data_IF_686084555853
#
_entry.id   IF_686084555853
#
_cell.length_a   1.000
_cell.length_b   1.000
_cell.length_c   1.000
_cell.angle_alpha   90.00
_cell.angle_beta   90.00
_cell.angle_gamma   90.00
#
_symmetry.space_group_name_H-M   'P 1'
#
loop_
_entity.id
_entity.type
_entity.pdbx_description
1 polymer ?
#
# COMPACT_ATOMS: atom_id res chain seq x y z
N UNK A 1 -10.66 -31.86 17.15
CA UNK A 1 -10.44 -31.73 15.31
C UNK A 1 -10.83 -30.67 14.69
N UNK A 2 -11.74 -29.89 14.56
CA UNK A 2 -12.60 -29.25 13.64
C UNK A 2 -12.21 -27.74 13.94
N UNK A 3 -11.62 -27.26 14.81
CA UNK A 3 -11.44 -26.14 15.27
C UNK A 3 -10.11 -25.62 14.82
N UNK A 4 -9.19 -26.47 14.15
CA UNK A 4 -7.78 -25.68 13.23
C UNK A 4 -8.17 -26.26 11.35
N UNK A 5 -9.24 -26.36 11.24
CA UNK A 5 -9.59 -26.82 9.78
C UNK A 5 -10.04 -25.28 9.12
N UNK A 6 -10.89 -24.38 9.89
CA UNK A 6 -11.90 -23.65 9.63
C UNK A 6 -10.93 -22.53 9.13
N UNK A 7 -10.05 -22.26 9.79
CA UNK A 7 -8.60 -21.21 9.84
C UNK A 7 -8.24 -20.73 8.36
N UNK A 8 -7.94 -22.44 7.89
CA UNK A 8 -6.91 -22.73 6.86
C UNK A 8 -8.46 -22.78 5.45
N UNK A 9 -9.00 -23.01 5.83
CA UNK A 9 -10.38 -22.87 4.88
C UNK A 9 -10.92 -21.72 4.00
N UNK A 10 -10.80 -20.81 5.30
CA UNK A 10 -10.84 -19.55 5.03
C UNK A 10 -9.88 -18.89 4.54
N UNK A 11 -8.79 -19.05 5.08
CA UNK A 11 -7.56 -18.39 4.81
C UNK A 11 -7.10 -18.86 2.64
N UNK A 12 -7.24 -19.97 2.50
CA UNK A 12 -7.45 -20.91 0.92
C UNK A 12 -8.99 -19.89 0.21
N UNK A 13 -10.04 -19.35 0.82
CA UNK A 13 -10.46 -18.83 0.16
C UNK A 13 -10.01 -17.59 -0.18
N UNK A 14 -9.47 -16.92 0.75
CA UNK A 14 -9.23 -15.44 0.71
C UNK A 14 -8.15 -15.31 -0.34
N UNK A 15 -7.48 -16.15 -0.41
CA UNK A 15 -5.62 -16.44 -1.34
C UNK A 15 -6.44 -16.54 -3.06
N UNK A 16 -7.58 -16.84 -2.94
CA UNK A 16 -7.98 -17.75 -4.01
C UNK A 16 -8.36 -16.33 -4.57
N UNK A 17 -9.23 -15.20 -3.97
CA UNK A 17 -9.73 -14.41 -4.15
C UNK A 17 -8.65 -12.57 -4.48
N UNK A 18 -7.78 -13.11 -3.90
CA UNK A 18 -6.49 -12.64 -4.05
C UNK A 18 -5.56 -12.41 -5.16
N UNK A 19 -5.58 -13.96 -5.37
CA UNK A 19 -5.37 -13.70 -7.02
C UNK A 19 -5.92 -13.07 -7.74
N UNK A 20 -6.90 -13.73 -7.62
CA UNK A 20 -8.21 -13.27 -8.81
C UNK A 20 -7.91 -11.73 -9.25
N UNK A 21 -7.76 -11.03 -8.03
CA UNK A 21 -7.89 -9.91 -7.52
C UNK A 21 -6.31 -9.28 -8.17
N UNK A 22 -5.32 -9.59 -7.49
CA UNK A 22 -4.04 -9.32 -8.45
C UNK A 22 -3.30 -9.43 -10.15
N UNK A 23 -4.42 -10.61 -10.23
CA UNK A 23 -4.52 -10.89 -11.54
C UNK A 23 -5.46 -9.87 -12.55
N UNK A 24 -6.64 -9.32 -11.81
CA UNK A 24 -7.23 -8.21 -12.53
C UNK A 24 -6.43 -6.90 -12.93
N UNK A 25 -5.54 -7.02 -11.88
CA UNK A 25 -4.68 -5.35 -11.76
C UNK A 25 -3.32 -5.51 -12.45
N UNK A 26 -2.85 -6.36 -12.24
CA UNK A 26 -1.95 -7.02 -13.12
C UNK A 26 -1.77 -7.42 -15.15
N UNK A 27 -3.79 -7.26 -15.29
CA UNK A 27 -3.86 -7.74 -16.67
C UNK A 27 -4.48 -5.75 -17.47
N UNK A 28 -4.56 -5.05 -16.31
CA UNK A 28 -4.69 -3.60 -16.74
C UNK A 28 -3.03 -3.46 -17.31
N UNK A 29 -2.75 -3.22 -15.86
CA UNK A 29 -1.47 -2.68 -16.42
C UNK A 29 -0.55 -3.48 -17.61
N UNK A 30 -0.85 -4.68 -17.80
CA UNK A 30 -0.12 -5.31 -19.22
C UNK A 30 0.26 -4.60 -20.01
N UNK A 31 -0.75 -3.77 -20.23
CA UNK A 31 -0.55 -3.37 -21.48
C UNK A 31 -0.06 -1.62 -21.37
N UNK A 32 0.65 -1.35 -20.69
CA UNK A 32 1.11 -0.18 -20.40
C UNK A 32 2.95 -0.16 -20.19
N UNK A 33 3.18 0.10 -21.26
CA UNK A 33 4.89 0.13 -21.12
C UNK A 33 5.53 1.11 -19.44
N UNK A 34 5.08 0.21 -18.85
CA UNK A 34 5.76 0.94 -17.24
C UNK A 34 7.59 1.29 -17.39
N UNK A 35 7.87 2.70 -17.38
CA UNK A 35 9.29 2.75 -16.77
C UNK A 35 9.80 2.54 -15.56
N UNK A 36 9.02 2.72 -14.38
CA UNK A 36 9.17 2.45 -12.99
C UNK A 36 8.05 2.28 -12.45
N UNK A 37 7.93 1.56 -11.34
CA UNK A 37 7.11 1.52 -10.64
C UNK A 37 7.50 2.28 -9.05
N UNK A 38 6.72 2.63 -8.25
CA UNK A 38 7.03 3.55 -6.74
C UNK A 38 6.23 2.56 -6.09
N UNK A 39 6.19 1.72 -5.02
CA UNK A 39 5.42 0.96 -4.07
C UNK A 39 5.51 1.30 -2.86
N UNK A 40 4.67 1.76 -2.52
CA UNK A 40 4.55 2.38 -0.75
C UNK A 40 3.55 2.20 -0.02
N UNK A 41 4.40 1.11 0.73
CA UNK A 41 3.79 0.11 1.85
C UNK A 41 3.59 -1.56 1.06
N UNK A 42 5.09 -1.64 0.82
CA UNK A 42 5.07 -2.14 0.12
C UNK A 42 4.78 -3.54 0.84
N UNK A 43 4.81 -3.41 1.83
CA UNK A 43 4.84 -4.77 3.44
C UNK A 43 5.47 -5.85 2.93
N UNK A 44 5.39 -7.28 2.19
CA UNK A 44 6.29 -8.65 2.54
C UNK A 44 6.38 -8.78 0.97
N UNK A 45 5.91 -7.51 -0.29
CA UNK A 45 5.97 -7.61 -1.97
C UNK A 45 5.26 -8.22 -2.42
N UNK A 46 4.17 -8.69 -1.99
CA UNK A 46 2.72 -9.28 -2.56
C UNK A 46 2.30 -8.51 -3.49
N UNK A 47 2.17 -7.07 -3.89
CA UNK A 47 1.90 -6.31 -5.49
C UNK A 47 3.39 -6.57 -5.80
N UNK A 48 4.20 -6.46 -5.96
CA UNK A 48 5.46 -6.17 -6.56
C UNK A 48 6.00 -7.93 -7.35
N UNK A 49 5.21 -8.91 -6.27
CA UNK A 49 5.03 -10.26 -6.61
C UNK A 49 4.11 -10.66 -7.86
N UNK A 50 2.75 -10.00 -7.78
CA UNK A 50 1.81 -10.58 -8.47
C UNK A 50 1.63 -9.56 -9.55
N UNK A 51 1.59 -8.47 -8.98
CA UNK A 51 1.12 -7.48 -10.22
C UNK A 51 2.01 -7.00 -11.46
N UNK A 52 3.54 -6.37 -10.64
CA UNK A 52 5.27 -5.65 -11.16
C UNK A 52 5.67 -7.32 -12.46
N UNK A 53 5.73 -6.62 -13.64
CA UNK A 53 6.77 -7.40 -14.42
C UNK A 53 8.45 -7.75 -14.05
N UNK A 54 9.03 -8.72 -13.94
CA UNK A 54 10.40 -9.20 -13.57
C UNK A 54 11.67 -7.51 -13.98
N UNK A 55 10.87 -7.02 -15.03
CA UNK A 55 11.96 -6.24 -15.73
C UNK A 55 11.71 -4.94 -15.58
N UNK A 56 10.47 -4.82 -14.75
CA UNK A 56 10.31 -2.61 -14.56
C UNK A 56 10.82 -2.12 -13.57
N UNK A 57 11.93 -1.41 -13.55
CA UNK A 57 12.00 -1.38 -12.11
C UNK A 57 11.07 -0.36 -10.98
N UNK A 58 11.76 -1.17 -9.82
CA UNK A 58 10.38 -0.81 -8.84
C UNK A 58 11.94 -0.27 -7.59
N UNK A 59 10.89 0.80 -6.69
CA UNK A 59 11.34 1.46 -5.82
C UNK A 59 10.45 1.54 -4.54
N UNK A 60 10.75 0.86 -3.68
CA UNK A 60 9.93 0.57 -2.74
C UNK A 60 10.46 0.48 -1.34
N UNK A 61 9.06 0.92 -0.51
CA UNK A 61 9.02 1.59 0.61
C UNK A 61 8.40 1.33 1.76
N UNK A 62 9.08 0.50 2.62
CA UNK A 62 8.24 -0.06 4.32
C UNK A 62 9.00 0.02 5.03
N UNK A 63 8.63 0.90 6.08
CA UNK A 63 9.01 1.38 6.94
C UNK A 63 9.32 0.17 8.36
N UNK A 64 8.52 -0.70 8.26
CA UNK A 64 8.52 -1.53 9.47
C UNK A 64 9.53 -2.27 9.70
N UNK A 65 10.76 -2.26 10.18
CA UNK A 65 11.97 -2.91 10.15
C UNK A 65 11.88 -4.78 10.05
N UNK A 66 10.85 -5.03 10.89
CA UNK A 66 10.99 -6.70 10.82
C UNK A 66 10.36 -7.48 9.36
N UNK A 67 10.03 -6.72 8.31
CA UNK A 67 9.33 -6.61 7.19
C UNK A 67 10.55 -6.87 6.31
N UNK A 68 11.25 -6.10 6.49
CA UNK A 68 12.44 -5.74 5.27
C UNK A 68 12.92 -6.64 4.79
N UNK A 69 13.65 -7.78 5.53
CA UNK A 69 14.47 -8.84 5.10
C UNK A 69 13.10 -9.95 4.59
N UNK A 70 12.00 -10.18 4.97
CA UNK A 70 11.35 -10.93 3.83
C UNK A 70 10.75 -10.10 2.54
N UNK A 71 10.44 -8.76 2.50
CA UNK A 71 10.19 -8.23 1.37
C UNK A 71 11.42 -8.43 -0.08
N UNK A 72 12.25 -8.27 0.75
CA UNK A 72 14.02 -8.67 0.24
C UNK A 72 14.28 -10.05 -0.43
N UNK A 73 13.83 -10.90 0.28
CA UNK A 73 13.51 -12.66 -0.17
C UNK A 73 12.40 -12.60 -0.66
N UNK A 74 11.68 -11.96 -0.74
CA UNK A 74 10.17 -12.58 -1.69
C UNK A 74 10.64 -11.95 -2.90
N UNK A 75 11.05 -10.59 -3.16
CA UNK A 75 10.97 -10.20 -4.25
C UNK A 75 12.11 -10.10 -4.89
N UNK A 76 13.31 -10.89 -4.23
CA UNK A 76 14.40 -11.42 -5.04
C UNK A 76 14.58 -11.60 -6.53
N UNK A 77 14.05 -12.32 -7.33
CA UNK A 77 13.30 -12.15 -8.83
C UNK A 77 13.17 -10.52 -9.59
N UNK A 78 12.59 -9.78 -8.84
CA UNK A 78 12.05 -8.62 -9.27
C UNK A 78 13.39 -7.61 -9.92
N UNK A 79 13.06 -6.74 -10.25
CA UNK A 79 14.12 -5.52 -10.35
C UNK A 79 14.15 -4.30 -9.64
N UNK A 80 13.85 -4.58 -8.41
CA UNK A 80 14.11 -4.01 -7.18
C UNK A 80 15.69 -2.70 -7.12
N UNK A 81 15.33 -1.78 -7.71
CA UNK A 81 16.16 -0.78 -7.39
C UNK A 81 16.80 -0.37 -6.26
N UNK A 82 15.57 -0.37 -5.44
CA UNK A 82 16.17 0.07 -3.97
C UNK A 82 15.08 0.12 -3.30
N UNK A 83 15.06 -0.57 -1.65
CA UNK A 83 14.65 -0.57 -0.69
C UNK A 83 14.75 0.10 0.40
N UNK A 84 13.65 1.28 0.40
CA UNK A 84 13.73 2.30 1.39
C UNK A 84 12.74 1.63 3.04
N UNK A 85 13.77 1.60 4.13
CA UNK A 85 13.31 1.12 5.45
C UNK A 85 12.70 2.66 6.05
N UNK A 86 12.24 3.37 5.71
CA UNK A 86 10.80 4.30 6.33
C UNK A 86 9.71 5.05 5.83
N UNK A 87 8.62 5.06 6.56
CA UNK A 87 7.47 6.21 6.35
C UNK A 87 7.89 7.30 4.64
N UNK A 88 6.77 7.14 4.12
CA UNK A 88 6.51 8.73 3.67
C UNK A 88 4.94 9.48 3.75
N UNK A 89 5.66 10.59 4.18
CA UNK A 89 4.98 11.56 4.60
C UNK A 89 4.63 13.18 3.66
N UNK A 90 4.24 14.08 4.48
CA UNK A 90 4.78 15.02 4.11
C UNK A 90 5.01 16.23 4.64
N UNK A 91 6.36 15.81 5.66
CA UNK A 91 7.04 16.02 6.41
C UNK A 91 8.56 15.07 6.53
N UNK A 92 9.65 15.88 6.78
CA UNK A 92 10.67 14.82 7.40
C UNK A 92 10.90 14.92 9.36
N UNK A 93 11.13 13.72 9.30
CA UNK A 93 10.94 13.65 10.92
C UNK A 93 11.14 11.86 11.25
N UNK A 94 10.01 11.87 12.41
CA UNK A 94 10.03 10.51 12.80
C UNK A 94 8.37 10.52 13.33
N UNK A 95 8.05 9.35 13.40
CA UNK A 95 6.57 8.75 13.94
C UNK A 95 6.50 7.68 14.20
N UNK A 96 5.64 7.45 15.31
CA UNK A 96 5.27 5.83 15.96
C UNK A 96 4.39 5.27 15.13
N UNK A 97 4.81 4.15 14.28
CA UNK A 97 3.98 3.17 13.78
C UNK A 97 3.48 2.21 14.53
N UNK A 98 1.95 2.31 14.42
CA UNK A 98 1.56 1.12 15.27
C UNK A 98 1.60 -0.39 14.64
N UNK A 99 1.98 -1.02 14.90
CA UNK A 99 2.04 -2.41 14.67
C UNK A 99 0.94 -3.56 15.35
N UNK A 100 0.29 -3.92 14.23
CA UNK A 100 -0.80 -5.37 14.30
C UNK A 100 0.10 -6.35 14.22
N UNK A 101 -0.79 -7.49 14.85
CA UNK A 101 -0.52 -8.71 14.68
C UNK A 101 -0.95 -9.50 13.53
N UNK A 102 -1.64 -8.54 12.73
CA UNK A 102 -1.54 -8.56 11.42
C UNK A 102 -1.07 -7.52 10.77
N UNK A 103 0.24 -7.84 10.20
CA UNK A 103 1.16 -7.20 9.69
C UNK A 103 0.48 -6.48 8.95
N UNK A 104 0.04 -6.82 8.02
CA UNK A 104 -0.80 -5.92 6.19
C UNK A 104 -1.81 -4.86 7.00
N UNK A 105 -1.93 -4.53 8.27
CA UNK A 105 -2.72 -3.68 8.98
C UNK A 105 -1.84 -2.78 9.63
N UNK A 106 -0.66 -2.45 9.32
CA UNK A 106 0.10 -1.56 10.09
C UNK A 106 0.11 0.18 10.06
N UNK A 107 -0.23 0.74 10.54
CA UNK A 107 -0.52 2.43 10.15
C UNK A 107 0.10 3.38 11.61
N UNK A 108 0.65 4.25 10.45
CA UNK A 108 1.13 5.52 11.35
C UNK A 108 -0.34 6.10 11.98
N UNK A 109 -1.79 5.92 11.67
CA UNK A 109 -2.66 6.59 12.31
C UNK A 109 -3.28 5.13 13.30
N UNK A 110 -3.71 5.63 14.80
CA UNK A 110 -4.13 4.80 15.28
C UNK A 110 -5.79 4.28 14.54
N UNK A 111 -5.75 2.95 14.62
CA UNK A 111 -7.06 2.39 14.43
C UNK A 111 -7.98 2.71 15.27
N UNK A 112 -9.19 3.35 14.78
CA UNK A 112 -10.80 3.23 15.53
C UNK A 112 -11.32 2.05 16.16
N UNK A 113 -10.45 1.22 17.52
CA UNK A 113 -11.14 0.45 18.36
C UNK A 113 -12.50 0.67 18.18
N UNK A 114 -13.44 1.33 17.83
CA UNK A 114 -14.95 1.09 17.71
C UNK A 114 -15.00 0.41 16.67
N UNK A 115 -14.89 0.38 15.70
CA UNK A 115 -15.11 0.14 14.14
C UNK A 115 -15.17 -1.58 14.05
N UNK A 116 -16.82 -1.60 13.99
CA UNK A 116 -16.75 -3.30 13.51
C UNK A 116 -16.15 -3.88 13.04
N UNK A 117 -15.63 -3.80 12.07
CA UNK A 117 -14.63 -4.41 11.35
C UNK A 117 -13.37 -5.22 12.22
N UNK A 118 -12.63 -3.56 12.86
CA UNK A 118 -12.11 -4.38 13.98
C UNK A 118 -12.13 -5.03 14.73
N UNK A 119 -13.30 -4.74 15.57
CA UNK A 119 -13.87 -6.32 16.18
C UNK A 119 -14.00 -7.42 15.68
N UNK A 120 -14.30 -7.55 14.65
CA UNK A 120 -14.36 -8.71 13.52
C UNK A 120 -13.17 -9.52 13.18
N UNK A 121 -12.17 -8.66 13.00
CA UNK A 121 -10.88 -9.13 12.87
C UNK A 121 -10.54 -9.20 14.37
N UNK A 122 -10.44 -9.11 15.14
CA UNK A 122 -9.59 -9.07 16.55
C UNK A 122 -10.76 -10.45 16.98
N UNK A 123 -12.21 -11.02 16.79
CA UNK A 123 -12.54 -12.18 17.23
C UNK A 123 -12.00 -13.20 16.26
N UNK A 124 -11.78 -12.87 15.30
CA UNK A 124 -11.20 -14.01 14.14
C UNK A 124 -10.26 -14.56 14.70
N UNK A 125 -9.10 -13.53 14.92
CA UNK A 125 -7.66 -13.88 15.65
C UNK A 125 -7.50 -14.33 17.43
N UNK A 126 -8.51 -14.48 17.99
CA UNK A 126 -8.46 -14.69 19.31
C UNK A 126 -8.14 -13.70 20.32
N UNK A 127 -7.98 -12.36 19.77
CA UNK A 127 -7.56 -11.37 21.11
C UNK A 127 -7.07 -10.31 20.12
N UNK A 128 -5.78 -9.71 20.58
CA UNK A 128 -5.27 -8.33 20.51
C UNK A 128 -4.63 -8.36 19.07
N UNK A 129 -5.13 -6.58 18.21
CA UNK A 129 -4.68 -6.64 17.42
C UNK A 129 -3.37 -5.92 17.46
N UNK A 130 -3.20 -5.16 18.22
CA UNK A 130 -1.83 -3.99 18.74
C UNK A 130 -0.86 -5.31 19.15
N UNK A 131 0.20 -4.93 18.30
CA UNK A 131 1.03 -6.05 18.92
C UNK A 131 2.02 -5.08 19.40
N UNK A 132 2.40 -3.93 19.39
CA UNK A 132 3.42 -2.54 19.85
C UNK A 132 3.27 -1.19 18.75
N UNK A 133 4.37 -0.63 19.04
CA UNK A 133 4.58 0.69 18.52
C UNK A 133 6.05 0.53 18.37
N UNK A 134 6.61 0.81 16.85
CA UNK A 134 7.98 1.21 16.35
C UNK A 134 8.41 2.45 15.78
N UNK A 135 9.03 3.34 16.60
CA UNK A 135 9.44 4.90 15.71
C UNK A 135 10.09 4.61 14.72
N UNK A 136 9.65 4.96 13.43
CA UNK A 136 10.10 5.04 12.18
C UNK A 136 10.73 6.40 11.34
N UNK A 137 11.31 6.30 10.93
CA UNK A 137 12.12 8.11 10.42
C UNK A 137 10.95 8.29 9.03
N UNK A 138 10.16 9.53 8.91
CA UNK A 138 9.51 9.54 7.73
C UNK A 138 10.28 10.86 6.88
N UNK A 139 10.00 10.58 5.50
CA UNK A 139 10.69 11.83 4.22
C UNK A 139 9.39 12.05 3.26
N UNK A 140 9.62 13.08 2.80
CA UNK A 140 8.81 13.30 1.70
C UNK A 140 9.45 12.76 0.31
N UNK A 141 8.66 11.93 -0.61
CA UNK A 141 8.60 11.61 -1.95
C UNK A 141 9.81 12.42 -2.82
N UNK A 142 8.93 13.54 -2.73
CA UNK A 142 10.20 14.57 -3.66
C UNK A 142 11.45 14.53 -3.16
N UNK A 143 11.77 14.53 -1.82
CA UNK A 143 13.29 14.76 -1.37
C UNK A 143 14.32 13.95 -1.92
N UNK A 144 13.25 12.65 -1.84
CA UNK A 144 13.94 11.05 -2.37
C UNK A 144 13.83 10.08 -3.75
N UNK A 145 13.28 10.93 -4.17
CA UNK A 145 12.86 10.65 -5.91
C UNK A 145 12.69 11.44 -7.30
N UNK A 146 12.91 12.35 -6.83
CA UNK A 146 12.36 13.57 -7.85
C UNK A 146 13.24 13.66 -9.32
N UNK A 147 14.56 13.83 -8.60
CA UNK A 147 15.57 13.19 -9.69
C UNK A 147 15.88 12.17 -10.47
N UNK A 148 15.76 11.05 -10.15
CA UNK A 148 15.59 9.27 -10.36
C UNK A 148 14.17 9.20 -11.58
N UNK A 149 12.80 9.58 -11.25
CA UNK A 149 11.60 9.39 -11.79
C UNK A 149 11.67 10.62 -12.84
N UNK A 150 11.95 12.27 -12.92
CA UNK A 150 11.91 12.84 -13.79
C UNK A 150 11.72 12.80 -15.21
N UNK A 151 12.99 11.86 -15.29
CA UNK A 151 13.29 11.18 -17.02
C UNK A 151 12.56 10.29 -17.16
N UNK A 152 11.96 9.78 -16.67
CA UNK A 152 10.62 7.97 -17.00
C UNK A 152 9.43 8.55 -16.97
N UNK A 153 9.37 7.64 -17.96
CA UNK A 153 7.55 7.93 -19.02
C UNK A 153 6.75 6.93 -17.78
N UNK A 154 5.34 6.79 -18.07
CA UNK A 154 4.63 5.95 -17.84
C UNK A 154 4.75 5.40 -16.45
N UNK A 155 5.16 5.95 -15.46
CA UNK A 155 5.32 6.17 -14.13
C UNK A 155 3.72 5.20 -13.23
N UNK A 156 4.40 4.36 -12.69
CA UNK A 156 2.89 4.06 -11.66
C UNK A 156 3.26 4.18 -10.48
N UNK A 157 2.76 5.27 -9.42
CA UNK A 157 2.64 5.35 -8.11
C UNK A 157 1.56 4.22 -7.15
N UNK A 158 2.13 3.69 -6.75
CA UNK A 158 0.93 2.58 -5.90
C UNK A 158 0.94 2.91 -4.31
N UNK A 159 -0.29 3.35 -3.52
CA UNK A 159 0.57 4.01 -2.22
C UNK A 159 -0.99 2.76 -1.56
N UNK A 160 -0.54 2.00 -0.14
CA UNK A 160 -0.96 1.39 0.44
C UNK A 160 -0.43 1.62 1.89
N UNK A 161 -0.66 2.47 2.71
CA UNK A 161 -0.34 2.62 4.17
C UNK A 161 -1.74 3.06 4.97
N UNK A 162 -2.50 2.53 4.83
CA UNK A 162 -3.20 2.45 5.93
C UNK A 162 -4.03 3.56 6.24
N UNK A 163 -4.35 4.14 5.21
CA UNK A 163 -4.98 5.74 6.21
C UNK A 163 -4.18 7.24 6.17
N UNK A 164 -3.07 7.22 5.95
CA UNK A 164 -2.03 7.94 5.13
C UNK A 164 -1.90 8.51 3.99
N UNK A 165 -2.79 7.97 2.70
CA UNK A 165 -2.32 8.51 1.71
C UNK A 165 -2.58 10.02 0.95
N UNK A 166 -3.30 10.82 1.85
CA UNK A 166 -3.26 12.02 1.42
C UNK A 166 -2.09 12.60 2.14
N UNK A 167 -1.24 12.44 3.27
CA UNK A 167 -0.14 13.01 3.59
C UNK A 167 1.35 12.38 2.52
N UNK A 168 1.17 10.97 1.69
CA UNK A 168 2.12 10.80 0.83
C UNK A 168 2.02 11.67 -0.54
N UNK A 169 0.65 11.49 -0.62
CA UNK A 169 0.48 12.52 -1.97
C UNK A 169 0.97 13.84 -1.84
N UNK A 170 0.68 14.64 -0.35
CA UNK A 170 1.27 16.19 -0.24
C UNK A 170 2.84 15.80 -0.12
N UNK A 171 3.77 14.99 0.13
CA UNK A 171 4.88 14.92 0.41
C UNK A 171 5.36 14.62 -1.26
N UNK A 172 4.19 14.36 -1.87
CA UNK A 172 4.76 14.01 -3.72
C UNK A 172 4.71 15.08 -4.76
N UNK A 173 4.10 15.99 -3.82
CA UNK A 173 3.59 17.60 -4.96
C UNK A 173 4.61 17.60 -5.94
N UNK A 174 5.45 17.94 -6.21
CA UNK A 174 6.81 18.08 -6.81
C UNK A 174 6.55 16.92 -8.05
N UNK A 175 6.92 15.34 -7.66
CA UNK A 175 6.68 14.64 -8.65
C UNK A 175 5.21 14.70 -9.66
N UNK A 176 4.53 14.85 -8.68
CA UNK A 176 3.10 14.42 -9.06
C UNK A 176 2.99 15.94 -10.56
N UNK A 177 3.18 16.84 -10.01
CA UNK A 177 3.03 18.04 -11.14
C UNK A 177 4.15 17.65 -12.00
N UNK A 178 5.50 17.12 -12.22
CA UNK A 178 6.30 17.61 -12.83
C UNK A 178 6.90 15.89 -13.66
N UNK A 179 7.06 15.21 -12.99
CA UNK A 179 6.85 14.14 -13.42
C UNK A 179 6.20 13.04 -14.10
N UNK A 180 6.08 12.38 -15.05
CA UNK A 180 5.01 11.70 -15.92
C UNK A 180 4.50 10.30 -14.75
N UNK A 181 3.59 10.76 -14.26
CA UNK A 181 3.05 9.44 -13.21
C UNK A 181 1.74 9.33 -14.10
N UNK A 182 1.55 8.47 -14.55
CA UNK A 182 0.73 7.77 -15.85
C UNK A 182 -0.52 7.25 -14.74
N UNK A 183 0.03 6.46 -13.62
CA UNK A 183 -1.20 5.60 -12.61
C UNK A 183 -0.81 5.37 -11.52
N UNK A 184 -1.83 6.22 -10.66
CA UNK A 184 -1.68 6.24 -9.17
C UNK A 184 -2.82 4.93 -8.69
N UNK A 185 -2.03 4.10 -7.94
CA UNK A 185 -3.30 2.89 -7.16
C UNK A 185 -3.52 3.37 -5.86
N UNK A 186 -4.35 3.34 -5.19
CA UNK A 186 -4.87 4.03 -3.84
C UNK A 186 -5.52 2.78 -3.34
N UNK A 187 -5.31 1.64 -2.23
CA UNK A 187 -6.15 1.25 -1.68
C UNK A 187 -7.52 2.27 -0.68
N UNK A 188 -8.54 1.75 -1.01
CA UNK A 188 -9.67 2.53 -0.53
C UNK A 188 -10.80 1.50 0.40
N UNK A 189 -10.93 1.64 1.39
CA UNK A 189 -11.96 1.11 2.55
C UNK A 189 -13.23 1.91 1.92
N UNK A 190 -14.21 1.25 1.73
CA UNK A 190 -15.59 1.95 1.85
C UNK A 190 -16.08 2.10 3.12
N UNK A 191 -15.23 1.98 4.10
CA UNK A 191 -15.66 2.47 5.79
C UNK A 191 -14.21 3.25 6.23
N UNK A 192 -14.96 3.88 7.01
CA UNK A 192 -13.61 4.49 8.05
C UNK A 192 -13.37 3.97 8.54
N UNK A 193 -11.85 3.39 8.73
CA UNK A 193 -11.35 2.48 9.83
C UNK A 193 -10.78 3.26 10.84
N UNK A 194 -10.05 4.75 10.46
CA UNK A 194 -9.53 5.29 10.70
C UNK A 194 -9.98 6.21 11.02
N UNK A 195 -10.42 6.97 11.90
CA UNK A 195 -10.27 8.61 12.59
C UNK A 195 -10.27 9.65 11.29
N UNK A 196 -11.27 10.17 10.98
CA UNK A 196 -11.75 10.97 9.66
C UNK A 196 -11.34 9.98 8.62
N UNK A 197 -11.87 10.84 7.68
CA UNK A 197 -12.19 9.99 5.85
C UNK A 197 -10.80 10.11 5.19
N UNK A 198 -10.34 9.68 5.18
CA UNK A 198 -8.35 9.76 4.78
C UNK A 198 -8.63 9.58 3.58
N UNK A 199 -9.52 8.45 2.80
CA UNK A 199 -9.41 8.07 1.56
C UNK A 199 -10.01 9.93 0.74
N UNK A 200 -11.32 10.60 1.18
CA UNK A 200 -11.59 11.48 0.86
C UNK A 200 -10.98 12.59 0.23
N UNK A 201 -10.11 13.19 0.89
CA UNK A 201 -8.74 13.88 0.77
C UNK A 201 -7.38 13.81 0.10
N UNK A 202 -7.17 12.21 -0.58
CA UNK A 202 -6.91 11.72 -1.30
C UNK A 202 -7.02 11.92 -2.66
N UNK A 203 -8.89 11.44 -2.64
CA UNK A 203 -9.44 11.80 -4.28
C UNK A 203 -9.33 13.59 -4.34
N UNK A 204 -9.48 14.16 -3.73
CA UNK A 204 -9.74 15.82 -3.94
C UNK A 204 -8.34 16.32 -4.17
N UNK A 205 -7.10 15.78 -3.67
CA UNK A 205 -6.04 16.28 -3.82
C UNK A 205 -5.36 15.96 -5.25
N UNK A 206 -5.70 14.35 -5.82
CA UNK A 206 -5.55 14.22 -7.25
C UNK A 206 -6.47 14.58 -8.14
N UNK A 207 -7.62 14.44 -7.57
CA UNK A 207 -8.49 15.73 -8.60
C UNK A 207 -8.46 16.87 -9.12
N UNK A 208 -7.69 17.84 -8.15
CA UNK A 208 -7.13 18.98 -7.80
C UNK A 208 -6.04 19.43 -8.85
N UNK A 209 -4.99 17.90 -8.70
CA UNK A 209 -4.28 17.88 -10.42
C UNK A 209 -4.67 17.26 -11.46
N UNK A 210 -5.89 16.92 -11.48
CA UNK A 210 -6.11 16.57 -13.23
C UNK A 210 -6.46 15.02 -13.50
N UNK A 211 -5.98 14.19 -12.49
CA UNK A 211 -6.59 13.02 -12.34
C UNK A 211 -7.85 12.46 -12.39
N UNK A 212 -8.09 11.39 -12.81
CA UNK A 212 -9.44 11.07 -12.52
C UNK A 212 -8.98 9.11 -12.69
N UNK A 213 -10.37 8.79 -12.41
CA UNK A 213 -10.50 7.49 -11.94
C UNK A 213 -11.02 6.87 -13.22
N UNK A 214 -9.71 6.32 -13.42
CA UNK A 214 -9.88 5.38 -14.82
C UNK A 214 -10.36 3.89 -14.35
N UNK A 215 -10.00 3.34 -13.35
CA UNK A 215 -10.82 1.69 -13.17
C UNK A 215 -11.05 1.98 -11.29
N UNK A 216 -11.78 0.86 -10.85
CA UNK A 216 -11.73 0.28 -10.14
C UNK A 216 -12.30 -1.15 -9.57
N UNK A 217 -10.94 -2.04 -9.20
CA UNK A 217 -11.00 -3.25 -8.52
C UNK A 217 -11.76 -3.30 -7.34
N UNK A 218 -12.76 -3.80 -7.44
CA UNK A 218 -13.35 -4.19 -6.21
C UNK A 218 -12.66 -5.84 -5.60
N UNK A 219 -12.39 -6.30 -4.34
CA UNK A 219 -12.37 -6.88 -3.87
C UNK A 219 -13.25 -7.75 -3.76
N UNK A 220 -13.69 -9.10 -4.08
CA UNK A 220 -14.74 -9.96 -3.82
C UNK A 220 -15.42 -9.94 -2.65
N UNK A 221 -14.47 -10.14 -1.51
CA UNK A 221 -15.41 -10.24 -0.29
C UNK A 221 -15.23 -9.45 0.77
N UNK A 222 -14.78 -8.36 0.52
CA UNK A 222 -14.21 -7.09 1.76
C UNK A 222 -14.33 -6.11 0.98
N UNK A 223 -14.74 -5.08 1.62
CA UNK A 223 -15.45 -4.03 1.09
C UNK A 223 -14.55 -2.65 1.32
N UNK A 224 -13.70 -2.95 0.00
CA UNK A 224 -12.21 -2.31 -0.28
C UNK A 224 -12.21 -2.23 -1.78
N UNK A 225 -11.41 -1.60 -2.10
CA UNK A 225 -10.98 -1.27 -3.86
C UNK A 225 -10.15 -0.46 -3.55
N UNK A 226 -9.39 -1.30 -4.90
CA UNK A 226 -8.25 -0.50 -5.59
C UNK A 226 -8.52 0.92 -6.64
N UNK A 227 -8.02 1.70 -6.64
CA UNK A 227 -8.95 3.16 -7.45
C UNK A 227 -7.58 3.15 -8.44
#
# INVERSE_FOLDING_TARGET
MIKKSIPRIIESIYNFFDFIHSWRIKSFYKFHDLEAVIDVGSHKGEFINSVVDNSTPVYSFEPQSSLIGVLKKNTCKKNVIKYYDFALSNFDGSIDLFINNLTSTSSIKESDSSSYWIKFKSFLLGGQLYAGKESVSVKKLDDILFHEIRSKKNVLLKIDVEGSEAEVLQGATKILNKCDIKFIQLESANYSIYSGNPSNLAFEILESLGYKIEKEFLFPLLNFKDV
#
